data_IF_556560660309
#
_entry.id   IF_556560660309
#
_cell.length_a   1.000
_cell.length_b   1.000
_cell.length_c   1.000
_cell.angle_alpha   90.00
_cell.angle_beta   90.00
_cell.angle_gamma   90.00
#
_symmetry.space_group_name_H-M   'P 1'
#
loop_
_entity.id
_entity.type
_entity.pdbx_description
1 polymer ?
#
# COMPACT_ATOMS: atom_id res chain seq x y z
N UNK A 1 -16.09 50.12 32.19
CA UNK A 1 -16.51 48.64 32.28
C UNK A 1 -16.42 47.86 30.56
N UNK A 2 -16.34 46.76 30.99
CA UNK A 2 -15.73 45.66 30.32
C UNK A 2 -17.02 44.91 29.62
N UNK A 3 -16.66 44.52 28.10
CA UNK A 3 -17.14 43.02 27.85
C UNK A 3 -15.89 43.15 26.54
N UNK A 4 -15.08 42.11 26.89
CA UNK A 4 -14.14 41.23 26.00
C UNK A 4 -14.56 39.98 26.48
N UNK A 5 -15.37 39.15 25.60
CA UNK A 5 -15.64 37.64 25.34
C UNK A 5 -14.99 36.88 24.92
N UNK A 6 -14.79 36.18 26.24
CA UNK A 6 -14.05 34.74 26.76
C UNK A 6 -14.53 33.83 25.37
N UNK A 7 -13.35 33.62 24.32
CA UNK A 7 -13.70 32.16 23.25
C UNK A 7 -13.29 31.19 23.90
N UNK A 8 -14.04 30.85 24.48
CA UNK A 8 -13.23 29.33 24.98
C UNK A 8 -13.62 28.11 23.59
N UNK A 9 -12.50 27.47 23.03
CA UNK A 9 -12.43 26.75 22.22
C UNK A 9 -13.13 25.14 22.54
N UNK A 10 -14.19 24.71 22.24
CA UNK A 10 -15.30 23.41 22.39
C UNK A 10 -14.07 22.32 22.27
N UNK A 11 -14.01 21.78 22.92
CA UNK A 11 -13.32 20.33 23.56
C UNK A 11 -14.05 19.81 22.32
N UNK A 12 -13.83 18.95 21.31
CA UNK A 12 -14.64 18.09 20.50
C UNK A 12 -13.63 17.10 20.56
N UNK A 13 -14.29 15.73 21.22
CA UNK A 13 -13.75 14.76 21.46
C UNK A 13 -13.76 13.87 20.03
N UNK A 14 -12.67 13.10 19.16
CA UNK A 14 -12.59 13.06 18.44
C UNK A 14 -12.19 11.19 19.28
N UNK A 15 -13.76 9.98 19.38
CA UNK A 15 -12.88 8.86 19.87
C UNK A 15 -12.76 8.45 18.95
N UNK A 16 -11.46 7.96 18.44
CA UNK A 16 -11.19 6.67 17.24
C UNK A 16 -11.53 5.57 17.22
N UNK A 17 -12.19 5.12 18.00
CA UNK A 17 -12.89 3.91 17.83
C UNK A 17 -13.32 3.14 16.72
N UNK A 18 -13.94 3.95 15.86
CA UNK A 18 -15.47 3.27 15.67
C UNK A 18 -14.87 3.65 13.96
N UNK A 19 -14.12 2.78 12.96
CA UNK A 19 -14.06 1.92 12.05
C UNK A 19 -13.32 0.70 11.57
N UNK A 20 -13.73 -0.28 12.08
CA UNK A 20 -13.25 -1.40 11.81
C UNK A 20 -14.06 -2.05 11.11
N UNK A 21 -14.61 -2.48 9.72
CA UNK A 21 -14.85 -3.62 9.05
C UNK A 21 -13.85 -4.95 9.34
N UNK A 22 -14.22 -5.67 10.62
CA UNK A 22 -13.69 -7.24 10.34
C UNK A 22 -14.66 -8.13 9.52
N UNK A 23 -14.08 -8.63 8.55
CA UNK A 23 -14.85 -10.11 7.53
C UNK A 23 -14.08 -9.33 6.39
N UNK A 24 -12.94 -9.47 5.57
CA UNK A 24 -13.01 -10.42 4.40
C UNK A 24 -11.68 -11.17 4.97
N UNK A 25 -11.63 -12.32 4.73
CA UNK A 25 -11.07 -13.44 4.74
C UNK A 25 -10.00 -13.70 3.38
N UNK A 26 -8.64 -14.09 4.00
CA UNK A 26 -7.87 -14.01 2.65
C UNK A 26 -8.36 -14.94 1.61
N UNK A 27 -8.55 -16.02 1.47
CA UNK A 27 -9.33 -17.15 0.98
C UNK A 27 -10.18 -16.60 -0.68
N UNK A 28 -10.84 -15.52 0.50
CA UNK A 28 -11.75 -14.10 -0.40
C UNK A 28 -11.91 -13.58 -1.67
N UNK A 29 -10.81 -12.69 -0.77
CA UNK A 29 -10.37 -11.84 -1.67
C UNK A 29 -9.50 -12.56 -2.47
N UNK A 30 -8.81 -13.82 -3.00
CA UNK A 30 -7.89 -14.39 -4.00
C UNK A 30 -9.15 -14.99 -4.71
N UNK A 31 -9.91 -15.79 -4.56
CA UNK A 31 -11.18 -16.41 -5.32
C UNK A 31 -11.99 -15.04 -6.32
N UNK A 32 -11.76 -13.88 -5.29
CA UNK A 32 -12.97 -12.81 -6.30
C UNK A 32 -11.93 -12.08 -7.13
N UNK A 33 -10.95 -12.10 -7.60
CA UNK A 33 -10.07 -11.30 -7.97
C UNK A 33 -9.22 -12.07 -8.93
N UNK A 34 -9.80 -11.73 -10.30
CA UNK A 34 -10.20 -12.80 -11.37
C UNK A 34 -8.70 -13.72 -11.84
N UNK A 35 -9.56 -15.15 -11.69
CA UNK A 35 -8.94 -16.04 -12.63
C UNK A 35 -9.68 -16.29 -14.22
N UNK A 36 -9.14 -16.64 -15.38
CA UNK A 36 -9.74 -17.28 -16.23
C UNK A 36 -10.69 -16.50 -17.03
N UNK A 37 -10.90 -14.93 -17.17
CA UNK A 37 -11.99 -14.38 -18.03
C UNK A 37 -11.22 -13.43 -18.89
N UNK A 38 -9.68 -13.57 -19.28
CA UNK A 38 -9.03 -12.06 -19.81
C UNK A 38 -9.08 -12.58 -21.33
N UNK A 39 -9.46 -13.64 -21.88
CA UNK A 39 -9.02 -13.98 -23.03
C UNK A 39 -10.53 -13.87 -24.32
N UNK A 40 -11.47 -13.04 -23.87
CA UNK A 40 -12.29 -13.37 -24.71
C UNK A 40 -13.38 -12.04 -24.79
N UNK A 41 -13.07 -10.62 -24.39
CA UNK A 41 -13.63 -9.51 -24.52
C UNK A 41 -13.04 -8.04 -24.26
N UNK A 42 -12.65 -7.70 -25.11
CA UNK A 42 -11.97 -6.12 -25.16
C UNK A 42 -13.16 -5.22 -25.13
N UNK A 43 -12.50 -4.20 -24.31
CA UNK A 43 -13.00 -2.91 -23.75
C UNK A 43 -13.91 -2.75 -22.36
N UNK A 44 -13.87 -1.11 -21.96
CA UNK A 44 -13.12 -0.89 -21.00
C UNK A 44 -13.56 -0.34 -19.96
N UNK A 45 -13.07 -0.72 -18.42
CA UNK A 45 -13.62 -0.60 -17.43
C UNK A 45 -12.35 -0.81 -16.42
N UNK A 46 -11.24 -0.28 -16.39
CA UNK A 46 -10.55 0.25 -15.34
C UNK A 46 -11.06 0.91 -14.57
N UNK A 47 -12.35 1.02 -14.02
CA UNK A 47 -12.92 1.24 -13.09
C UNK A 47 -14.21 0.15 -12.45
N UNK A 48 -13.74 -1.05 -11.68
CA UNK A 48 -14.36 -1.55 -10.98
C UNK A 48 -13.28 -3.07 -10.13
N UNK A 49 -12.48 -1.94 -9.58
CA UNK A 49 -11.63 -2.37 -8.95
C UNK A 49 -12.89 -2.12 -7.53
N UNK A 50 -12.42 -3.41 -6.40
CA UNK A 50 -13.30 -2.98 -5.37
C UNK A 50 -12.86 -1.79 -4.41
N UNK A 51 -14.02 -0.99 -4.96
CA UNK A 51 -13.97 0.63 -4.21
C UNK A 51 -14.09 0.36 -2.86
N UNK A 52 -13.30 -0.14 -1.64
CA UNK A 52 -13.09 -0.23 -0.60
C UNK A 52 -11.59 -0.78 0.27
N UNK A 53 -10.94 -0.58 -0.59
CA UNK A 53 -9.74 -0.28 -0.04
C UNK A 53 -9.42 1.06 -0.02
N UNK A 54 -10.17 1.60 1.38
CA UNK A 54 -9.29 2.94 1.92
C UNK A 54 -7.90 3.49 1.10
N UNK A 55 -8.19 4.25 0.36
CA UNK A 55 -7.23 5.11 -0.26
C UNK A 55 -6.77 6.13 0.34
N UNK A 56 -6.96 6.28 1.64
CA UNK A 56 -6.55 6.83 2.70
C UNK A 56 -5.19 5.88 3.81
N UNK A 57 -5.52 4.56 3.47
CA UNK A 57 -4.36 3.77 4.18
C UNK A 57 -3.62 3.32 2.73
N UNK A 58 -3.08 3.67 1.79
CA UNK A 58 -2.20 3.75 0.57
C UNK A 58 -0.77 4.10 1.02
N UNK A 59 0.46 3.77 1.26
CA UNK A 59 1.62 3.90 1.33
C UNK A 59 1.92 4.45 -0.17
N UNK A 60 2.72 5.61 -0.07
CA UNK A 60 3.43 5.86 -2.08
C UNK A 60 4.49 4.58 -1.75
N UNK A 61 4.29 4.38 -3.60
CA UNK A 61 5.80 3.05 -3.60
C UNK A 61 6.09 3.96 -5.60
N UNK A 62 6.80 3.70 -5.93
CA UNK A 62 7.87 3.43 -6.99
C UNK A 62 8.15 2.01 -7.62
N UNK A 63 7.77 1.82 -9.40
CA UNK A 63 8.15 0.82 -9.71
C UNK A 63 8.96 1.11 -10.61
N UNK A 64 10.35 0.50 -10.38
CA UNK A 64 11.72 0.92 -11.11
C UNK A 64 11.69 -0.08 -12.29
N UNK A 65 12.02 -0.17 -13.34
CA UNK A 65 12.16 -1.38 -14.89
C UNK A 65 13.77 -1.42 -14.44
N UNK A 66 14.69 -2.05 -14.08
CA UNK A 66 15.89 -2.20 -14.63
C UNK A 66 15.98 -3.53 -15.61
N UNK A 67 17.32 -3.19 -16.04
CA UNK A 67 17.28 -4.47 -17.59
C UNK A 67 16.85 -6.02 -16.77
N UNK A 68 17.48 -6.34 -15.85
CA UNK A 68 17.48 -7.50 -15.42
C UNK A 68 16.12 -7.80 -13.98
N UNK A 69 15.69 -6.84 -13.37
CA UNK A 69 15.07 -6.87 -11.83
C UNK A 69 14.03 -5.59 -12.31
N UNK A 70 13.12 -6.09 -11.58
CA UNK A 70 12.18 -4.96 -10.92
C UNK A 70 12.25 -4.46 -9.73
N UNK A 71 12.40 -3.19 -9.27
CA UNK A 71 12.29 -2.98 -7.86
C UNK A 71 11.31 -2.18 -7.15
N UNK A 72 11.05 -2.56 -6.66
CA UNK A 72 9.51 -1.77 -5.51
C UNK A 72 10.23 -1.13 -4.24
N UNK A 73 10.19 0.57 -4.50
CA UNK A 73 10.07 1.44 -3.44
C UNK A 73 9.47 1.88 -3.05
N UNK A 74 8.86 1.61 -1.29
CA UNK A 74 7.29 1.98 -0.77
C UNK A 74 8.63 2.90 0.32
N UNK A 75 7.78 3.46 0.99
CA UNK A 75 7.62 4.84 1.91
C UNK A 75 6.77 4.00 3.27
N UNK A 76 7.41 3.60 3.92
CA UNK A 76 7.17 2.63 5.15
C UNK A 76 7.49 3.68 6.46
N UNK A 77 7.15 4.84 6.56
CA UNK A 77 8.04 5.19 8.25
C UNK A 77 7.35 5.21 9.16
N UNK A 78 8.13 4.87 10.57
CA UNK A 78 7.72 3.74 11.51
C UNK A 78 6.69 2.75 11.65
N UNK A 79 7.53 1.72 10.86
CA UNK A 79 6.97 0.72 10.43
C UNK A 79 8.11 -0.52 10.62
N UNK A 80 7.51 -1.16 11.57
CA UNK A 80 8.62 -2.45 12.05
C UNK A 80 8.90 -3.47 11.01
N UNK A 81 10.03 -4.13 11.20
CA UNK A 81 10.20 -5.01 9.88
C UNK A 81 9.68 -6.30 9.98
N UNK A 82 9.04 -6.71 11.18
CA UNK A 82 8.22 -7.57 11.55
C UNK A 82 6.53 -7.65 11.56
N UNK A 83 6.46 -6.13 11.39
CA UNK A 83 5.18 -6.23 10.95
C UNK A 83 4.76 -5.60 9.40
N UNK A 84 5.67 -6.01 8.27
CA UNK A 84 5.61 -5.71 7.20
C UNK A 84 5.63 -7.49 6.66
N UNK A 85 4.91 -7.36 5.72
CA UNK A 85 4.41 -8.47 5.02
C UNK A 85 4.44 -9.02 2.99
N UNK A 86 5.20 -9.30 2.59
CA UNK A 86 5.60 -9.30 1.62
C UNK A 86 4.79 -10.53 0.57
N UNK A 87 3.99 -10.52 -0.10
CA UNK A 87 3.76 -11.50 -0.57
C UNK A 87 3.49 -11.27 -2.71
N UNK A 88 4.13 -12.15 -3.10
CA UNK A 88 4.05 -12.47 -4.89
C UNK A 88 3.44 -13.70 -5.24
N UNK A 89 2.30 -13.55 -5.97
CA UNK A 89 1.08 -14.77 -6.35
C UNK A 89 0.48 -13.90 -7.49
N UNK A 90 1.28 -15.35 -8.57
CA UNK A 90 1.46 -15.04 -10.31
C UNK A 90 1.90 -13.57 -10.48
N UNK A 91 1.12 -12.91 -11.40
CA UNK A 91 1.73 -11.52 -12.16
C UNK A 91 1.53 -10.12 -11.05
N UNK A 92 1.39 -11.06 -9.62
CA UNK A 92 1.05 -9.57 -8.89
C UNK A 92 1.95 -9.89 -7.49
N UNK A 93 2.29 -8.64 -6.85
CA UNK A 93 3.25 -8.08 -5.59
C UNK A 93 2.20 -7.75 -4.91
N UNK A 94 1.69 -8.12 -3.32
CA UNK A 94 1.22 -7.45 -2.38
C UNK A 94 2.07 -7.17 -1.62
N UNK A 95 2.17 -6.01 -0.73
CA UNK A 95 2.84 -5.62 0.47
C UNK A 95 1.96 -5.09 1.48
N UNK A 96 2.03 -5.63 2.82
CA UNK A 96 1.07 -5.35 3.96
C UNK A 96 1.75 -5.34 4.71
N UNK A 97 1.16 -3.45 5.31
CA UNK A 97 2.17 -3.36 6.69
C UNK A 97 1.31 -2.60 7.62
N UNK A 98 1.67 -2.70 8.92
CA UNK A 98 0.88 -2.42 9.98
C UNK A 98 2.15 -1.34 10.71
N UNK A 99 1.30 0.17 11.05
CA UNK A 99 2.18 1.09 11.43
C UNK A 99 1.25 1.04 12.90
N UNK A 100 1.66 1.12 14.15
CA UNK A 100 1.50 0.30 15.83
C UNK A 100 1.57 1.89 15.86
N UNK A 101 0.18 2.35 16.46
CA UNK A 101 -0.21 3.66 18.04
C UNK A 101 0.62 3.34 18.92
N UNK A 102 1.76 4.08 19.32
CA UNK A 102 2.10 4.49 20.39
C UNK A 102 1.37 5.25 21.59
N UNK A 103 0.63 4.13 22.49
CA UNK A 103 -0.27 4.32 23.85
C UNK A 103 0.38 5.57 24.82
N UNK A 104 1.45 6.07 24.82
CA UNK A 104 1.85 6.85 25.70
C UNK A 104 1.62 8.16 24.76
N UNK A 105 1.47 8.28 23.62
CA UNK A 105 1.03 9.88 23.12
C UNK A 105 -0.63 9.88 23.97
N UNK A 106 -1.28 8.89 24.47
CA UNK A 106 -2.12 9.25 25.94
C UNK A 106 -2.23 10.04 26.83
N UNK A 107 -1.23 10.25 27.03
CA UNK A 107 -0.86 11.31 28.33
C UNK A 107 -0.48 13.00 27.94
N UNK A 108 -0.84 13.38 26.65
CA UNK A 108 -1.31 14.63 26.14
C UNK A 108 -2.38 14.97 25.58
N UNK A 109 -2.81 15.96 25.20
CA UNK A 109 -3.56 16.58 24.82
C UNK A 109 -3.14 17.29 23.37
N UNK A 110 -3.82 16.65 22.06
CA UNK A 110 -3.26 17.08 21.04
C UNK A 110 -3.84 17.94 20.11
N UNK A 111 -2.90 19.20 19.51
CA UNK A 111 -3.46 20.13 19.35
C UNK A 111 -3.75 20.27 17.89
N UNK A 112 -3.08 19.37 17.35
CA UNK A 112 -3.73 18.35 15.63
C UNK A 112 -3.01 17.05 15.54
N UNK A 113 -3.76 16.55 15.01
CA UNK A 113 -3.56 14.88 14.93
C UNK A 113 -3.14 14.69 13.36
N UNK A 114 -2.19 14.60 12.51
CA UNK A 114 -2.33 13.88 10.77
C UNK A 114 -1.13 12.65 10.92
N UNK A 115 -0.12 12.35 11.52
CA UNK A 115 0.37 11.29 11.69
C UNK A 115 -0.76 9.95 11.61
N UNK A 116 -1.11 9.41 10.66
CA UNK A 116 -1.75 7.99 10.32
C UNK A 116 -1.18 6.63 11.14
N UNK A 117 -2.13 6.03 11.56
CA UNK A 117 -1.29 4.57 11.63
C UNK A 117 -2.81 3.73 11.38
N UNK A 118 -2.68 2.56 11.86
CA UNK A 118 -2.99 0.91 11.41
C UNK A 118 -2.66 0.59 10.20
N UNK A 119 -3.04 -0.33 9.40
CA UNK A 119 -2.91 -1.51 8.46
C UNK A 119 -2.92 -0.29 6.97
N UNK A 120 -1.60 -0.91 6.15
CA UNK A 120 -1.35 0.34 4.46
C UNK A 120 -1.07 -1.64 4.14
N UNK A 121 -1.95 -1.11 2.91
CA UNK A 121 -1.84 -2.26 1.58
C UNK A 121 -1.62 -1.59 0.50
N UNK A 122 -0.68 -2.19 -0.72
CA UNK A 122 -0.76 -1.72 -2.00
C UNK A 122 -0.53 -3.43 -2.48
N UNK A 123 -1.46 -3.42 -3.77
CA UNK A 123 -1.03 -4.01 -4.77
C UNK A 123 -1.10 -4.13 -5.88
N UNK A 124 0.40 -4.71 -6.83
CA UNK A 124 1.00 -4.12 -7.99
C UNK A 124 1.06 -5.36 -8.76
N UNK A 125 0.56 -4.34 -10.00
CA UNK A 125 0.58 -5.70 -11.31
C UNK A 125 1.76 -5.73 -11.56
N UNK A 126 2.54 -6.91 -11.68
CA UNK A 126 3.97 -6.87 -12.57
C UNK A 126 3.44 -7.05 -13.99
N UNK A 127 4.59 -6.31 -14.64
CA UNK A 127 4.25 -5.77 -15.81
C UNK A 127 5.17 -7.16 -16.84
N UNK A 128 5.95 -7.97 -16.11
CA UNK A 128 7.00 -8.74 -16.45
C UNK A 128 6.76 -10.59 -15.50
N UNK A 129 7.30 -11.03 -15.78
CA UNK A 129 7.17 -12.44 -14.91
C UNK A 129 8.44 -12.60 -14.27
N UNK A 130 8.66 -12.92 -12.55
CA UNK A 130 9.96 -12.35 -11.80
C UNK A 130 10.10 -14.03 -11.53
N UNK A 131 11.02 -14.29 -10.66
CA UNK A 131 11.65 -15.35 -10.22
C UNK A 131 11.50 -15.44 -8.89
N UNK A 132 10.39 -15.96 -7.94
CA UNK A 132 9.88 -15.81 -6.79
C UNK A 132 11.13 -16.04 -5.87
N UNK A 133 11.31 -17.16 -6.15
CA UNK A 133 12.87 -17.90 -5.29
C UNK A 133 13.78 -17.01 -5.07
N UNK A 134 14.13 -15.64 -5.63
CA UNK A 134 14.77 -15.13 -5.69
C UNK A 134 14.88 -13.50 -5.53
N UNK A 135 13.45 -13.48 -4.34
CA UNK A 135 12.90 -11.93 -4.41
C UNK A 135 13.65 -11.60 -3.10
N UNK A 136 14.31 -10.58 -2.72
CA UNK A 136 14.98 -10.19 -1.85
C UNK A 136 14.07 -8.80 -1.23
N UNK A 137 13.86 -8.42 -0.04
CA UNK A 137 13.23 -7.29 0.43
C UNK A 137 14.27 -6.98 1.86
N UNK A 138 14.13 -5.48 1.66
CA UNK A 138 15.00 -4.89 2.76
C UNK A 138 14.58 -3.60 2.69
N UNK A 139 14.33 -3.28 4.52
CA UNK A 139 13.48 -2.11 5.14
C UNK A 139 14.62 -1.24 5.65
N UNK A 140 15.11 0.05 5.45
CA UNK A 140 16.13 0.71 5.62
C UNK A 140 15.88 2.45 5.93
N UNK A 141 15.56 3.48 7.04
CA UNK A 141 15.54 4.30 6.75
C UNK A 141 13.76 4.57 6.43
N UNK A 142 13.38 3.43 6.73
CA UNK A 142 11.49 3.87 6.57
C UNK A 142 11.34 3.87 5.25
N UNK A 143 12.14 3.36 4.06
CA UNK A 143 12.07 2.86 2.98
C UNK A 143 11.90 1.21 2.88
N UNK A 144 11.37 0.54 2.49
CA UNK A 144 11.07 -0.52 2.12
C UNK A 144 11.50 -0.46 0.47
N UNK A 145 12.45 -1.38 0.35
CA UNK A 145 13.05 -1.70 -1.13
C UNK A 145 12.39 -3.26 -1.31
N UNK A 146 12.26 -3.87 -2.73
CA UNK A 146 11.86 -4.91 -2.63
C UNK A 146 12.38 -5.64 -4.02
N UNK A 147 13.47 -6.50 -4.39
CA UNK A 147 13.98 -6.55 -5.41
C UNK A 147 13.34 -7.75 -6.44
N UNK A 148 13.18 -7.58 -7.39
CA UNK A 148 12.25 -8.53 -7.96
C UNK A 148 13.29 -9.55 -9.40
N UNK A 149 13.73 -10.26 -9.38
CA UNK A 149 14.72 -11.06 -10.26
C UNK A 149 13.68 -10.71 -11.70
N UNK A 150 14.32 -10.44 -12.70
CA UNK A 150 12.93 -10.79 -14.14
C UNK A 150 13.83 -13.22 -14.44
N UNK A 151 11.72 -13.09 -14.71
CA UNK A 151 12.19 -14.63 -15.45
C UNK A 151 12.41 -14.58 -17.03
N UNK A 152 12.42 -13.70 -17.27
CA UNK A 152 12.61 -13.59 -18.95
C UNK A 152 13.24 -11.96 -19.14
N UNK A 153 13.94 -11.58 -19.66
CA UNK A 153 15.02 -10.16 -19.65
C UNK A 153 14.01 -9.87 -21.55
N UNK A 154 13.22 -8.73 -21.33
CA UNK A 154 12.57 -9.04 -22.49
C UNK A 154 13.46 -8.01 -23.53
N UNK A 155 13.47 -8.52 -24.87
CA UNK A 155 14.74 -7.66 -25.85
C UNK A 155 14.09 -6.11 -25.96
N UNK A 156 14.62 -5.05 -25.47
CA UNK A 156 13.85 -3.80 -25.92
C UNK A 156 13.84 -3.67 -27.64
N UNK A 157 12.77 -3.97 -28.45
CA UNK A 157 12.95 -3.17 -30.04
C UNK A 157 12.95 -1.50 -30.19
N UNK A 158 13.59 -0.78 -31.07
CA UNK A 158 13.36 0.70 -31.29
C UNK A 158 12.53 0.72 -32.72
N UNK A 159 11.32 1.27 -32.94
CA UNK A 159 10.88 1.42 -33.95
C UNK A 159 11.11 2.72 -34.64
N UNK A 160 12.10 3.15 -35.41
CA UNK A 160 12.14 4.04 -36.25
C UNK A 160 10.85 5.11 -36.84
N UNK A 161 10.33 6.63 -36.84
CA UNK A 161 9.24 6.84 -36.88
C UNK A 161 9.64 7.22 -38.16
N UNK A 162 8.74 6.92 -39.44
CA UNK A 162 9.16 7.36 -40.60
C UNK A 162 8.25 8.94 -40.98
#
# INVERSE_FOLDING_TARGET
MSILSRFEPRKRFVDVKRAIPLTHSMEEFFEDFPPRRWMETFEPLAWRWPMGVDYERSFRLDVIDHEQELVIRGELPGVEKEDIKVTVMGDRLMIEAERKFEEEEKKGAYYRHEVGYGKLMRTIALPVSVETDKVHAELKDGILEVLLPKLEVAERHTIKVA
#
